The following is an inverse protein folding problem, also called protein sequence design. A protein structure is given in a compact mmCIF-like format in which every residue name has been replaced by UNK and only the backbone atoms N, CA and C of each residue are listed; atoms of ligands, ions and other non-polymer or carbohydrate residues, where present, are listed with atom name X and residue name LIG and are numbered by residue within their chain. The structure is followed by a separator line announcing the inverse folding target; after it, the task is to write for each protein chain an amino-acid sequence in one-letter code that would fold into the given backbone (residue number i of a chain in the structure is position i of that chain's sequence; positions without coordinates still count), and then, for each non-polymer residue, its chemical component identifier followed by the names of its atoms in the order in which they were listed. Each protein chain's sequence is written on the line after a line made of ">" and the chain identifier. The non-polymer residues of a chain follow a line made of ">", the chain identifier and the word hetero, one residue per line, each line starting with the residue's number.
data_IF_507727438382
#
_entry.id   IF_507727438382
#
_cell.length_a   1.000
_cell.length_b   1.000
_cell.length_c   1.000
_cell.angle_alpha   90.00
_cell.angle_beta   90.00
_cell.angle_gamma   90.00
#
_symmetry.space_group_name_H-M   'P 1'
#
loop_
_entity.id
_entity.type
_entity.pdbx_description
1 polymer ?
#
# COMPACT_ATOMS: atom_id res chain seq x y z
N UNK A 1 -16.24 0.58 -14.84
CA UNK A 1 -15.43 1.66 -15.80
C UNK A 1 -14.02 2.27 -14.92
N UNK A 2 -14.45 2.48 -13.59
CA UNK A 2 -13.19 3.29 -12.40
C UNK A 2 -12.40 2.33 -12.24
N UNK A 3 -12.37 1.04 -12.59
CA UNK A 3 -11.37 0.43 -12.33
C UNK A 3 -10.35 0.16 -13.65
N UNK A 4 -10.95 0.10 -14.74
CA UNK A 4 -10.30 0.82 -16.17
C UNK A 4 -9.43 1.80 -16.03
N UNK A 5 -10.66 3.20 -15.71
CA UNK A 5 -9.77 4.23 -15.38
C UNK A 5 -8.59 4.36 -14.78
N UNK A 6 -8.16 4.09 -13.52
CA UNK A 6 -7.47 3.86 -12.89
C UNK A 6 -6.41 2.75 -13.15
N UNK A 7 -6.59 2.16 -13.71
CA UNK A 7 -5.98 1.12 -14.36
C UNK A 7 -4.76 2.05 -15.63
N UNK A 8 -5.68 2.88 -16.56
CA UNK A 8 -4.82 3.57 -17.49
C UNK A 8 -4.25 4.46 -16.91
N UNK A 9 -4.53 5.18 -15.96
CA UNK A 9 -4.02 6.03 -15.40
C UNK A 9 -2.31 5.90 -14.88
N UNK A 10 -2.25 4.40 -14.28
CA UNK A 10 -1.31 3.44 -13.73
C UNK A 10 -0.44 3.21 -15.69
N UNK A 11 -1.03 3.16 -16.72
CA UNK A 11 -0.17 3.21 -17.75
C UNK A 11 -0.54 1.44 -18.12
N UNK A 12 -1.89 1.06 -17.63
CA UNK A 12 -2.45 -0.83 -17.40
C UNK A 12 -2.92 -0.40 -19.06
N UNK A 13 -2.90 -1.25 -19.89
CA UNK A 13 -4.41 -1.52 -20.86
C UNK A 13 -5.31 -2.31 -20.58
N UNK A 14 -6.27 -1.67 -21.45
CA UNK A 14 -7.86 -2.94 -21.49
C UNK A 14 -7.97 -4.25 -21.05
N UNK A 15 -6.98 -4.67 -22.23
CA UNK A 15 -6.39 -6.20 -21.95
C UNK A 15 -6.21 -7.23 -20.85
N UNK A 16 -5.09 -6.29 -20.16
CA UNK A 16 -4.60 -6.24 -18.86
C UNK A 16 -5.50 -6.53 -17.64
N UNK A 17 -6.29 -5.43 -17.88
CA UNK A 17 -7.29 -4.95 -16.78
C UNK A 17 -8.62 -5.98 -17.02
N UNK A 18 -9.04 -6.65 -17.95
CA UNK A 18 -9.76 -7.75 -18.04
C UNK A 18 -9.73 -8.84 -17.70
N UNK A 19 -7.88 -9.14 -17.85
CA UNK A 19 -7.61 -10.45 -17.51
C UNK A 19 -7.50 -10.49 -15.82
N UNK A 20 -7.45 -9.50 -15.32
CA UNK A 20 -7.54 -9.40 -14.28
C UNK A 20 -8.26 -8.72 -12.80
N UNK A 21 -9.43 -8.08 -13.59
CA UNK A 21 -10.48 -8.00 -13.10
C UNK A 21 -10.80 -8.92 -11.94
N UNK A 22 -11.46 -9.75 -12.16
CA UNK A 22 -12.12 -10.88 -11.53
C UNK A 22 -11.40 -10.59 -9.81
N UNK A 23 -9.74 -11.01 -9.84
CA UNK A 23 -8.65 -10.83 -8.96
C UNK A 23 -8.77 -9.35 -8.00
N UNK A 24 -8.86 -8.32 -8.89
CA UNK A 24 -8.90 -6.89 -8.19
C UNK A 24 -10.32 -6.70 -7.37
N UNK A 25 -11.19 -7.40 -8.05
CA UNK A 25 -12.53 -7.30 -7.35
C UNK A 25 -13.31 -8.31 -6.04
N UNK A 26 -12.36 -9.70 -6.13
CA UNK A 26 -12.22 -10.39 -4.70
C UNK A 26 -11.11 -9.94 -3.98
N UNK A 27 -10.01 -9.38 -4.79
CA UNK A 27 -8.95 -8.90 -3.20
C UNK A 27 -9.35 -8.09 -2.42
N UNK A 28 -10.39 -6.86 -3.32
CA UNK A 28 -11.12 -5.90 -2.51
C UNK A 28 -12.11 -5.82 -2.00
N UNK A 29 -12.69 -7.22 -1.78
CA UNK A 29 -14.06 -7.41 -1.09
C UNK A 29 -15.13 -6.72 -1.73
N UNK A 30 -14.72 -6.46 -2.91
CA UNK A 30 -16.21 -5.74 -3.69
C UNK A 30 -17.15 -6.37 -4.75
N UNK A 31 -17.21 -7.45 -4.37
CA UNK A 31 -18.10 -8.27 -5.18
C UNK A 31 -19.58 -7.40 -5.96
N UNK A 32 -20.20 -7.33 -4.53
CA UNK A 32 -22.11 -6.72 -4.65
C UNK A 32 -21.71 -5.96 -4.95
N UNK A 33 -20.50 -4.74 -4.83
CA UNK A 33 -20.77 -3.34 -5.34
C UNK A 33 -20.13 -3.20 -6.37
N UNK A 34 -19.72 -4.20 -7.38
CA UNK A 34 -19.26 -4.12 -8.75
C UNK A 34 -20.09 -3.06 -9.84
N UNK A 35 -21.35 -3.51 -9.60
CA UNK A 35 -22.64 -2.36 -10.25
C UNK A 35 -22.95 -0.72 -10.03
N UNK A 36 -22.61 -0.42 -8.76
CA UNK A 36 -22.74 0.83 -8.06
C UNK A 36 -21.11 1.33 -8.43
N UNK A 37 -21.87 3.03 -8.42
CA UNK A 37 -21.13 3.09 -9.26
C UNK A 37 -20.27 4.24 -7.98
N UNK A 38 -18.46 4.49 -8.08
CA UNK A 38 -17.99 4.40 -7.13
C UNK A 38 -17.92 5.75 -6.36
N UNK A 39 -18.54 6.80 -7.05
CA UNK A 39 -19.40 8.10 -6.49
C UNK A 39 -19.98 7.75 -5.32
N UNK A 40 -20.54 6.47 -5.04
CA UNK A 40 -21.10 6.18 -3.48
C UNK A 40 -20.47 5.46 -2.93
N UNK A 41 -19.16 4.96 -3.51
CA UNK A 41 -18.76 4.10 -2.13
C UNK A 41 -18.02 4.95 -0.98
N UNK A 42 -17.93 3.62 -0.22
CA UNK A 42 -17.25 4.67 0.96
C UNK A 42 -15.76 5.10 0.91
N UNK A 43 -15.14 5.95 2.25
CA UNK A 43 -13.28 5.67 1.60
C UNK A 43 -13.21 4.86 1.57
N UNK A 44 -13.13 3.78 2.79
CA UNK A 44 -12.55 2.21 2.94
C UNK A 44 -13.25 1.61 1.62
N UNK A 45 -14.24 1.43 0.90
CA UNK A 45 -14.59 0.69 -0.24
C UNK A 45 -13.44 1.43 -1.11
N UNK A 46 -13.44 2.78 -1.56
CA UNK A 46 -12.11 3.65 -2.36
C UNK A 46 -10.77 3.06 -2.36
N UNK A 47 -10.65 3.06 -1.04
CA UNK A 47 -9.15 2.78 -0.71
C UNK A 47 -8.67 1.31 -0.70
N UNK A 48 -9.64 0.55 -0.69
CA UNK A 48 -9.86 -0.97 -0.88
C UNK A 48 -9.08 -1.30 -2.25
N UNK A 49 -10.61 -0.71 -3.53
CA UNK A 49 -10.16 -0.49 -4.53
C UNK A 49 -8.96 -0.09 -5.02
N UNK A 50 -8.40 0.98 -4.79
CA UNK A 50 -7.20 1.29 -4.99
C UNK A 50 -5.97 0.49 -5.07
N UNK A 51 -5.84 -0.11 -3.47
CA UNK A 51 -5.00 -0.86 -3.01
C UNK A 51 -4.86 -2.10 -3.79
N UNK A 52 -6.46 -2.82 -4.24
CA UNK A 52 -6.30 -3.96 -5.32
C UNK A 52 -5.37 -3.74 -6.61
N UNK A 53 -5.74 -2.60 -7.01
CA UNK A 53 -5.36 -1.73 -8.64
C UNK A 53 -3.86 -1.85 -8.68
N UNK A 54 -3.35 -1.08 -7.32
CA UNK A 54 -1.82 -1.04 -7.16
C UNK A 54 -1.06 -2.24 -7.53
N UNK A 55 -1.66 -3.01 -6.23
CA UNK A 55 -1.06 -4.67 -5.98
C UNK A 55 -0.94 -6.06 -7.17
N UNK A 56 -2.15 -5.64 -8.29
CA UNK A 56 -2.27 -6.58 -8.98
C UNK A 56 -1.11 -6.83 -10.36
N UNK A 57 -0.46 -5.46 -10.21
CA UNK A 57 0.98 -5.12 -11.10
C UNK A 57 1.50 -5.95 -10.57
N UNK A 58 2.98 -6.40 -10.67
CA UNK A 58 4.43 -6.85 -10.25
C UNK A 58 5.21 -5.41 -10.74
N UNK A 59 5.06 -4.04 -9.93
CA UNK A 59 6.31 -3.12 -10.21
C UNK A 59 7.35 -3.17 -9.46
N UNK A 60 8.28 -2.71 -10.42
CA UNK A 60 9.74 -3.30 -10.21
C UNK A 60 9.78 -2.12 -8.81
N UNK A 61 9.04 -0.72 -8.41
CA UNK A 61 8.77 -0.54 -7.77
C UNK A 61 7.48 0.30 -6.96
N UNK A 62 7.35 -0.08 -5.94
CA UNK A 62 6.08 0.18 -5.63
C UNK A 62 6.09 1.23 -4.80
N UNK A 63 5.58 2.30 -4.68
CA UNK A 63 5.39 3.26 -3.65
C UNK A 63 4.28 3.71 -2.53
N UNK A 64 4.38 3.53 -1.53
CA UNK A 64 3.00 3.08 -0.48
C UNK A 64 3.39 4.45 0.40
N UNK A 65 2.17 5.33 0.60
CA UNK A 65 2.09 6.24 1.89
C UNK A 65 1.29 5.98 2.48
N UNK A 66 1.42 5.44 4.09
CA UNK A 66 0.38 5.52 4.95
C UNK A 66 -0.76 4.26 4.39
N UNK A 67 -1.14 3.85 3.31
CA UNK A 67 -2.49 3.25 3.00
C UNK A 67 -2.61 2.00 3.38
N UNK A 68 -1.36 1.38 4.37
CA UNK A 68 -1.73 -0.15 5.24
C UNK A 68 -3.02 0.09 6.20
N UNK A 69 -3.41 1.20 6.74
CA UNK A 69 -4.34 1.36 8.00
C UNK A 69 -5.98 1.32 7.28
N UNK A 70 -5.95 1.10 6.02
CA UNK A 70 -7.24 0.89 5.25
C UNK A 70 -8.15 -0.69 5.47
N UNK A 71 -9.49 -0.36 5.65
CA UNK A 71 -10.15 -1.38 6.16
C UNK A 71 -10.44 -1.62 7.36
N UNK A 72 -11.27 -2.87 7.74
CA UNK A 72 -11.13 -3.47 9.13
C UNK A 72 -8.98 -4.53 9.18
N UNK A 73 -9.08 -4.91 10.49
CA UNK A 73 -8.08 -5.67 10.84
C UNK A 73 -8.02 -6.76 10.18
N UNK A 74 -8.81 -7.70 9.04
CA UNK A 74 -8.66 -8.94 8.58
C UNK A 74 -7.99 -8.33 6.90
N UNK A 75 -8.65 -6.93 6.80
CA UNK A 75 -8.06 -7.18 5.49
C UNK A 75 -6.73 -6.34 5.34
N UNK A 76 -6.83 -5.40 6.39
CA UNK A 76 -5.00 -5.37 6.87
C UNK A 76 -3.56 -6.18 6.80
N UNK A 77 -4.31 -7.20 7.32
CA UNK A 77 -3.76 -8.69 7.33
C UNK A 77 -3.36 -8.88 5.90
N UNK A 78 -4.95 -9.18 5.18
CA UNK A 78 -4.87 -9.12 3.64
C UNK A 78 -3.59 -8.46 2.82
N UNK A 79 -3.76 -7.09 3.07
CA UNK A 79 -2.87 -5.97 2.64
C UNK A 79 -1.15 -6.52 3.29
N UNK A 80 -0.67 -6.72 4.11
CA UNK A 80 0.65 -7.06 4.81
C UNK A 80 0.61 -8.54 4.62
N UNK A 81 -0.03 -9.67 4.08
CA UNK A 81 0.57 -10.95 3.21
C UNK A 81 0.79 -10.58 1.38
N UNK A 82 0.00 -9.37 0.86
CA UNK A 82 0.23 -9.02 -0.74
C UNK A 82 1.57 -8.72 -0.84
N UNK A 83 1.58 -7.52 0.40
CA UNK A 83 3.09 -6.58 0.38
C UNK A 83 4.20 -7.65 0.50
N UNK A 84 3.87 -8.65 1.15
CA UNK A 84 5.14 -9.35 1.43
C UNK A 84 5.33 -10.38 0.38
N UNK A 85 4.30 -10.62 -0.21
CA UNK A 85 4.60 -11.97 -1.59
C UNK A 85 4.91 -10.48 -2.58
N UNK A 86 4.80 -9.59 -2.82
CA UNK A 86 5.27 -9.04 -3.72
C UNK A 86 7.17 -8.43 -2.95
N UNK A 87 7.23 -8.19 -2.05
CA UNK A 87 9.06 -7.83 -2.11
C UNK A 87 9.31 -9.17 -1.77
N UNK A 88 9.02 -10.51 -1.44
CA UNK A 88 9.82 -11.74 -1.86
C UNK A 88 9.73 -12.26 -3.60
N UNK A 89 8.50 -11.90 -4.76
CA UNK A 89 8.99 -11.17 -5.83
C UNK A 89 10.13 -10.57 -6.13
N UNK A 90 10.75 -9.84 -5.60
CA UNK A 90 11.76 -9.00 -6.04
C UNK A 90 11.39 -7.23 -6.15
N UNK A 91 10.28 -6.83 -6.08
CA UNK A 91 9.50 -5.39 -5.88
C UNK A 91 10.14 -5.08 -4.95
N UNK A 92 10.96 -3.74 -5.30
CA UNK A 92 11.20 -2.79 -4.35
C UNK A 92 10.31 -1.75 -4.26
N UNK A 93 10.18 -2.09 -2.48
CA UNK A 93 9.28 -1.38 -1.27
C UNK A 93 9.74 0.54 -1.51
N UNK A 94 9.00 1.33 -1.57
CA UNK A 94 9.34 2.35 -0.58
C UNK A 94 8.13 2.76 -0.03
N UNK A 95 8.33 2.64 1.50
CA UNK A 95 7.10 2.74 2.23
C UNK A 95 7.41 4.19 3.02
N UNK A 96 6.12 5.08 3.11
CA UNK A 96 6.39 5.91 4.39
C UNK A 96 5.09 6.05 4.77
N UNK A 97 5.87 5.73 6.24
CA UNK A 97 4.17 5.99 7.48
C UNK A 97 5.24 6.14 8.86
N UNK A 98 4.37 6.36 9.86
CA UNK A 98 4.69 6.97 10.93
C UNK A 98 4.63 5.81 12.21
N UNK A 99 4.12 4.89 11.53
CA UNK A 99 3.35 3.77 12.48
C UNK A 99 5.02 2.50 12.58
N UNK A 100 5.81 2.58 13.97
CA UNK A 100 6.79 1.53 13.29
C UNK A 100 6.86 0.11 13.38
N UNK A 101 5.54 -0.53 14.07
CA UNK A 101 5.64 -2.05 13.47
C UNK A 101 5.33 -2.43 12.05
N UNK A 102 4.93 -1.27 11.70
CA UNK A 102 4.86 -1.62 10.13
C UNK A 102 6.01 -1.24 9.27
N UNK A 103 6.78 -0.42 10.07
CA UNK A 103 8.24 0.18 8.90
C UNK A 103 9.34 -1.33 9.72
N UNK A 104 9.40 -1.57 10.79
CA UNK A 104 9.88 -2.66 11.15
C UNK A 104 9.29 -4.18 10.98
N UNK A 105 8.21 -4.27 10.61
CA UNK A 105 7.54 -5.44 9.57
C UNK A 105 8.29 -5.72 8.43
N UNK A 106 8.02 -4.37 7.18
CA UNK A 106 8.23 -4.06 5.80
C UNK A 106 9.42 -4.07 5.48
N UNK A 107 10.17 -3.11 6.31
CA UNK A 107 11.00 -2.70 5.51
C UNK A 107 12.58 -3.02 6.82
N UNK A 108 13.59 -3.32 5.62
CA UNK A 108 15.26 -3.75 6.15
C UNK A 108 15.85 -2.45 6.68
N UNK A 109 15.77 -1.08 5.77
CA UNK A 109 16.28 0.09 6.14
C UNK A 109 15.16 0.96 6.16
N UNK A 110 15.41 2.14 6.75
CA UNK A 110 14.82 3.08 7.43
C UNK A 110 15.78 4.46 7.14
N UNK A 111 15.04 5.39 6.75
CA UNK A 111 15.42 6.87 6.84
C UNK A 111 14.49 8.36 7.68
N UNK A 112 14.93 8.46 8.88
CA UNK A 112 14.26 9.63 9.02
C UNK A 112 14.61 10.48 8.73
N UNK A 113 13.68 11.79 8.22
CA UNK A 113 13.29 12.77 7.94
C UNK A 113 12.58 13.85 8.86
N UNK A 114 13.76 15.17 8.95
CA UNK A 114 12.54 15.86 10.12
C UNK A 114 12.68 17.44 9.28
N UNK A 115 11.61 18.05 8.73
CA UNK A 115 11.75 19.15 7.98
C UNK A 115 12.99 19.23 6.88
N UNK A 116 12.70 18.08 5.96
CA UNK A 116 13.48 17.97 4.78
C UNK A 116 15.34 17.63 4.89
N UNK A 117 15.28 17.36 6.23
CA UNK A 117 16.79 17.08 6.62
C UNK A 117 16.59 15.70 7.12
N UNK A 118 18.12 14.35 6.41
CA UNK A 118 17.93 13.15 6.99
C UNK A 118 18.54 13.32 8.02
N UNK A 119 18.33 12.74 9.13
CA UNK A 119 18.48 12.61 11.18
C UNK A 119 19.42 11.41 10.75
N UNK A 120 18.39 10.15 10.02
CA UNK A 120 19.11 8.61 10.27
C UNK A 120 19.04 8.29 9.32
N UNK A 121 20.27 7.61 8.84
CA UNK A 121 19.75 6.22 7.92
C UNK A 121 20.46 5.07 8.21
N UNK A 122 19.71 4.07 7.97
CA UNK A 122 19.97 2.58 8.45
C UNK A 122 19.17 1.37 8.63
N UNK A 123 19.40 0.38 9.81
CA UNK A 123 18.33 -0.14 10.01
C UNK A 123 17.30 0.16 10.12
N UNK A 124 15.89 -0.35 10.14
CA UNK A 124 14.59 -0.10 10.24
C UNK A 124 14.56 0.01 11.78
N UNK A 125 14.83 -0.79 12.80
CA UNK A 125 15.01 -1.20 13.86
C UNK A 125 15.69 0.27 14.45
N UNK A 126 16.75 0.43 14.51
CA UNK A 126 18.00 1.45 15.01
C UNK A 126 17.07 2.43 14.65
N UNK A 127 16.61 2.67 13.45
CA UNK A 127 16.16 4.09 12.80
C UNK A 127 15.09 4.49 13.88
N UNK A 128 14.09 3.56 13.76
CA UNK A 128 13.03 3.45 14.25
C UNK A 128 12.83 4.37 16.09
N UNK A 129 13.59 3.31 16.21
CA UNK A 129 14.00 3.81 18.02
C UNK A 129 14.56 5.18 18.42
N UNK A 130 15.31 5.62 17.47
CA UNK A 130 15.68 6.77 17.95
C UNK A 130 14.78 7.71 17.52
N UNK A 131 13.97 7.88 16.09
CA UNK A 131 13.10 8.14 16.02
C UNK A 131 11.82 8.57 17.35
N UNK A 132 11.48 7.75 17.86
CA UNK A 132 10.44 7.08 19.03
C UNK A 132 10.78 7.99 19.57
N UNK A 133 12.36 8.01 20.37
CA UNK A 133 12.76 8.42 21.62
C UNK A 133 12.53 9.97 21.25
N UNK A 134 13.33 10.20 20.20
CA UNK A 134 12.95 11.78 20.12
C UNK A 134 11.64 12.43 20.29
N UNK A 135 10.78 11.42 19.74
CA UNK A 135 9.12 12.21 19.49
C UNK A 135 8.45 11.86 21.37
N UNK A 136 9.10 10.38 22.17
CA UNK A 136 8.79 11.06 23.19
C UNK A 136 9.35 11.99 24.08
N UNK A 137 10.13 13.00 23.91
CA UNK A 137 10.80 14.03 24.70
C UNK A 137 10.33 15.11 24.28
N UNK A 138 9.33 15.64 22.57
CA UNK A 138 8.55 16.54 22.39
C UNK A 138 7.34 16.83 22.74
#
# INVERSE_FOLDING_TARGET
>A
ENIYLNGAVMGMDRAFMNQHFDEIVEFSELQEFVDVPVKNYSSGMISRLGFAIATVVRADILVVDEILAVGDFKFQEKCKAKMRELLEGGTTLLFVSHNGDQVKELCSRAIWLNHGVVMEDGPADVVYDKYAAMMEQS
#
